data_IF_064852637407
#
_entry.id   IF_064852637407
#
_cell.length_a   1.000
_cell.length_b   1.000
_cell.length_c   1.000
_cell.angle_alpha   90.00
_cell.angle_beta   90.00
_cell.angle_gamma   90.00
#
_symmetry.space_group_name_H-M   'P 1'
#
loop_
_entity.id
_entity.type
_entity.pdbx_description
1 polymer ?
#
# COMPACT_ATOMS: atom_id res chain seq x y z
N UNK A 1 -22.07 -0.29 39.66
CA UNK A 1 -20.57 -0.70 39.23
C UNK A 1 -20.21 -0.58 37.63
N UNK A 2 -19.52 0.83 37.29
CA UNK A 2 -19.09 0.96 36.48
C UNK A 2 -17.75 0.65 36.12
N UNK A 3 -17.22 -0.32 35.27
CA UNK A 3 -15.96 -0.49 34.99
C UNK A 3 -15.16 0.19 33.79
N UNK A 4 -14.69 0.90 34.47
CA UNK A 4 -13.55 2.17 34.03
C UNK A 4 -12.51 1.04 33.08
N UNK A 5 -12.56 0.95 31.74
CA UNK A 5 -11.29 0.56 31.43
C UNK A 5 -10.23 1.31 30.02
N UNK A 6 -9.12 1.30 31.18
CA UNK A 6 -8.16 2.59 30.76
C UNK A 6 -7.46 1.96 29.50
N UNK A 7 -7.74 1.78 28.70
CA UNK A 7 -6.69 1.14 27.41
C UNK A 7 -5.44 2.26 26.91
N UNK A 8 -4.41 2.26 27.75
CA UNK A 8 -2.78 3.43 27.58
C UNK A 8 -1.85 2.23 26.94
N UNK A 9 -2.28 1.21 26.66
CA UNK A 9 -1.44 0.04 25.98
C UNK A 9 -1.36 -0.75 24.76
N UNK A 10 -2.40 -0.30 23.69
CA UNK A 10 -2.39 -0.98 22.50
C UNK A 10 -1.46 0.50 21.57
N UNK A 11 -0.45 0.42 21.60
CA UNK A 11 0.47 1.23 20.92
C UNK A 11 1.30 -0.60 19.82
N UNK A 12 0.38 -1.06 19.12
CA UNK A 12 1.23 -2.22 17.73
C UNK A 12 2.20 -0.86 17.46
N UNK A 13 3.71 -2.05 17.64
CA UNK A 13 4.91 -1.25 17.22
C UNK A 13 4.63 -1.73 15.56
N UNK A 14 4.16 -0.91 14.85
CA UNK A 14 4.24 -0.88 13.32
C UNK A 14 5.39 -0.33 13.23
N UNK A 15 6.72 -0.84 12.75
CA UNK A 15 8.11 -0.73 12.20
C UNK A 15 7.65 -0.23 10.62
N UNK A 16 7.81 1.13 9.99
CA UNK A 16 7.78 1.69 8.26
C UNK A 16 8.90 1.02 8.75
N UNK A 17 9.28 0.02 7.32
CA UNK A 17 11.03 -0.37 6.91
C UNK A 17 11.56 1.12 5.85
N UNK A 18 12.23 1.99 7.01
CA UNK A 18 13.24 2.77 6.11
C UNK A 18 14.38 2.27 5.46
N UNK A 19 14.77 1.68 4.69
CA UNK A 19 15.95 1.32 4.41
C UNK A 19 17.11 2.16 4.62
N UNK A 20 18.16 2.22 5.97
CA UNK A 20 18.86 2.38 6.19
C UNK A 20 19.96 1.05 5.91
N UNK A 21 21.16 1.78 5.05
CA UNK A 21 22.09 0.12 4.81
C UNK A 21 23.29 -0.45 5.65
N UNK A 22 22.17 -2.16 6.39
CA UNK A 22 23.31 -2.92 6.99
C UNK A 22 23.15 -3.75 6.17
N UNK A 23 24.96 -3.83 5.94
CA UNK A 23 25.43 -4.98 5.36
C UNK A 23 25.24 -6.11 6.22
N UNK A 24 24.65 -7.43 6.32
CA UNK A 24 25.11 -8.55 7.09
C UNK A 24 25.28 -9.52 5.97
N UNK A 25 25.90 -10.44 6.57
CA UNK A 25 26.65 -11.72 6.00
C UNK A 25 25.70 -13.29 5.67
N UNK A 26 26.12 -13.43 4.87
CA UNK A 26 25.08 -14.51 3.79
C UNK A 26 25.24 -16.13 5.70
N UNK A 27 23.94 -16.68 5.46
CA UNK A 27 24.16 -17.58 5.69
C UNK A 27 22.98 -18.14 4.91
N UNK A 28 23.93 -19.75 4.23
CA UNK A 28 22.87 -20.42 3.04
C UNK A 28 22.31 -21.46 4.29
N UNK A 29 21.26 -21.71 4.22
CA UNK A 29 20.54 -22.59 4.63
C UNK A 29 19.29 -23.42 3.36
N UNK A 30 20.00 -24.73 2.66
CA UNK A 30 19.35 -25.16 1.87
C UNK A 30 18.40 -26.54 3.00
N UNK A 31 16.88 -26.34 2.93
CA UNK A 31 16.58 -27.31 3.48
C UNK A 31 16.02 -28.01 2.22
N UNK A 32 16.52 -29.56 1.92
CA UNK A 32 16.12 -30.72 1.46
C UNK A 32 14.72 -30.78 1.77
N UNK A 33 13.88 -30.60 1.24
CA UNK A 33 12.43 -31.51 1.96
C UNK A 33 12.29 -32.96 0.68
N UNK A 34 12.53 -34.23 1.43
CA UNK A 34 12.21 -35.50 0.85
C UNK A 34 10.87 -35.45 0.52
N UNK A 35 10.41 -36.09 -0.78
CA UNK A 35 9.09 -36.83 -1.19
C UNK A 35 8.10 -37.11 -0.51
N UNK A 36 7.09 -36.69 -0.73
CA UNK A 36 5.57 -37.05 -0.50
C UNK A 36 5.08 -36.79 -1.50
N UNK A 37 3.43 -37.72 -1.42
CA UNK A 37 2.62 -38.44 -2.56
C UNK A 37 2.56 -36.84 -3.44
N UNK A 38 2.32 -36.94 -4.82
CA UNK A 38 1.83 -35.85 -5.68
C UNK A 38 0.47 -35.19 -5.30
N UNK A 39 0.45 -34.26 -4.80
CA UNK A 39 -0.65 -32.88 -4.78
C UNK A 39 -1.01 -33.24 -5.94
N UNK A 40 -2.36 -32.48 -6.57
CA UNK A 40 -2.39 -31.97 -7.51
C UNK A 40 -2.19 -31.07 -8.13
N UNK A 41 -1.31 -31.21 -9.63
CA UNK A 41 -0.99 -30.10 -9.87
C UNK A 41 -1.43 -28.23 -10.20
N UNK A 42 -2.62 -28.31 -10.28
CA UNK A 42 -3.20 -26.70 -10.17
C UNK A 42 -2.64 -26.33 -8.74
N UNK A 43 -3.11 -26.90 -7.35
CA UNK A 43 -2.74 -26.77 -6.43
C UNK A 43 -1.02 -26.30 -6.05
N UNK A 44 0.07 -26.68 -7.19
CA UNK A 44 1.20 -26.81 -6.70
C UNK A 44 1.89 -25.66 -7.69
N UNK A 45 0.86 -25.47 -8.80
CA UNK A 45 1.21 -24.48 -10.00
C UNK A 45 0.99 -22.98 -9.29
N UNK A 46 0.04 -23.43 -8.91
CA UNK A 46 -0.33 -21.56 -7.92
C UNK A 46 0.59 -21.53 -6.85
N UNK A 47 0.41 -22.44 -5.72
CA UNK A 47 1.78 -22.88 -4.77
C UNK A 47 3.03 -22.29 -5.22
N UNK A 48 3.04 -22.86 -6.12
CA UNK A 48 4.83 -22.46 -7.45
C UNK A 48 4.78 -21.13 -7.38
N UNK A 49 3.69 -20.53 -7.97
CA UNK A 49 3.90 -19.24 -8.47
C UNK A 49 3.59 -18.07 -7.14
N UNK A 50 2.96 -18.49 -6.28
CA UNK A 50 2.96 -17.41 -5.40
C UNK A 50 4.19 -17.62 -4.47
N UNK A 51 4.89 -18.52 -4.03
CA UNK A 51 6.06 -19.00 -3.48
C UNK A 51 7.35 -17.94 -4.56
N UNK A 52 6.93 -18.43 -5.83
CA UNK A 52 7.94 -17.64 -6.66
C UNK A 52 8.24 -15.72 -6.83
N UNK A 53 7.16 -15.57 -6.14
CA UNK A 53 6.61 -14.27 -5.82
C UNK A 53 7.93 -13.72 -4.87
N UNK A 54 7.88 -14.52 -3.52
CA UNK A 54 8.73 -14.45 -2.76
C UNK A 54 9.84 -14.98 -2.36
N UNK A 55 10.51 -15.59 -3.44
CA UNK A 55 11.75 -16.04 -3.39
C UNK A 55 12.44 -14.74 -4.59
N UNK A 56 12.64 -13.38 -3.77
CA UNK A 56 13.62 -12.69 -4.82
C UNK A 56 14.59 -12.77 -5.15
N UNK A 57 15.23 -13.51 -6.47
CA UNK A 57 16.45 -13.25 -6.75
C UNK A 57 16.89 -11.58 -7.49
N UNK A 58 17.18 -10.90 -6.21
CA UNK A 58 18.01 -9.54 -6.49
C UNK A 58 17.61 -8.64 -7.68
N UNK A 59 16.11 -8.47 -7.87
CA UNK A 59 15.63 -7.73 -8.00
C UNK A 59 14.43 -6.62 -6.91
N UNK A 60 14.81 -5.21 -7.67
CA UNK A 60 14.28 -4.32 -6.62
C UNK A 60 12.48 -4.43 -6.39
N UNK A 61 11.66 -4.61 -5.85
CA UNK A 61 10.27 -4.68 -6.29
C UNK A 61 9.50 -3.45 -6.01
N UNK A 62 9.35 -2.69 -6.68
CA UNK A 62 8.29 -1.60 -6.68
C UNK A 62 6.72 -2.10 -6.23
N UNK A 63 6.58 -0.69 -5.47
CA UNK A 63 5.44 -0.53 -4.71
C UNK A 63 3.96 -0.79 -6.25
N UNK A 64 3.15 -1.19 -6.25
CA UNK A 64 2.32 -1.22 -7.09
C UNK A 64 0.62 -1.78 -6.36
N UNK A 65 -0.51 -1.34 -6.24
CA UNK A 65 -1.74 -1.88 -6.04
C UNK A 65 -2.13 -2.96 -6.73
N UNK A 66 -2.89 -4.12 -6.10
CA UNK A 66 -3.03 -5.56 -6.55
C UNK A 66 -4.29 -5.03 -6.20
N UNK A 67 -5.43 -6.06 -6.97
CA UNK A 67 -7.05 -6.19 -7.17
C UNK A 67 -7.01 -7.59 -7.33
N UNK A 68 -7.71 -8.65 -5.85
CA UNK A 68 -8.07 -9.64 -6.32
C UNK A 68 -9.73 -9.80 -5.63
N UNK A 69 -10.20 -11.15 -6.56
CA UNK A 69 -11.83 -11.17 -6.32
C UNK A 69 -11.66 -12.37 -4.68
N UNK A 70 -12.97 -11.82 -3.99
CA UNK A 70 -13.02 -12.67 -2.86
C UNK A 70 -14.51 -13.23 -3.30
N UNK A 71 -14.34 -14.26 -2.63
CA UNK A 71 -15.58 -15.19 -3.07
C UNK A 71 -16.14 -15.74 -1.20
N UNK A 72 -17.84 -15.11 -0.94
CA UNK A 72 -18.25 -16.02 -0.19
C UNK A 72 -19.36 -16.88 -0.10
N UNK A 73 -19.86 -17.42 0.79
CA UNK A 73 -20.81 -18.48 0.94
C UNK A 73 -22.23 -17.61 1.10
N UNK A 74 -23.22 -17.14 0.23
CA UNK A 74 -24.32 -16.37 0.34
C UNK A 74 -25.65 -17.23 1.15
N UNK A 75 -26.08 -16.66 2.31
CA UNK A 75 -26.64 -17.45 3.46
C UNK A 75 -28.29 -17.99 2.90
N UNK A 76 -28.34 -17.17 1.96
CA UNK A 76 -30.26 -17.49 0.97
C UNK A 76 -29.72 -18.74 0.17
N UNK A 77 -28.68 -19.30 -0.33
CA UNK A 77 -28.31 -19.99 -1.09
C UNK A 77 -28.15 -21.40 -0.33
N UNK A 78 -27.97 -21.16 0.80
CA UNK A 78 -27.70 -22.47 1.86
C UNK A 78 -28.71 -23.32 2.07
N UNK A 79 -30.09 -23.70 1.65
CA UNK A 79 -30.79 -24.46 1.44
C UNK A 79 -30.51 -25.12 0.10
N UNK A 80 -30.28 -26.86 0.50
CA UNK A 80 -30.28 -27.47 -0.61
C UNK A 80 -30.90 -27.65 -1.97
N UNK A 81 -30.34 -27.09 -2.62
CA UNK A 81 -30.70 -26.30 -3.85
C UNK A 81 -30.30 -27.15 -5.23
N UNK A 82 -31.74 -28.28 -5.97
CA UNK A 82 -31.47 -28.83 -6.79
C UNK A 82 -31.36 -27.88 -8.60
N UNK A 83 -30.41 -27.45 -8.79
CA UNK A 83 -30.41 -26.33 -9.88
C UNK A 83 -30.50 -27.07 -11.25
N UNK A 84 -31.59 -27.86 -11.68
CA UNK A 84 -31.48 -28.03 -13.48
C UNK A 84 -33.19 -28.34 -13.60
N UNK A 85 -34.03 -27.44 -14.48
CA UNK A 85 -35.10 -27.88 -15.16
C UNK A 85 -34.55 -28.28 -16.52
N UNK A 86 -33.57 -27.65 -16.99
CA UNK A 86 -33.05 -27.49 -18.68
C UNK A 86 -32.44 -28.73 -18.81
N UNK A 87 -32.68 -29.46 -20.12
CA UNK A 87 -32.03 -30.65 -20.41
C UNK A 87 -30.93 -30.35 -20.98
N UNK A 88 -29.92 -29.28 -21.17
CA UNK A 88 -28.75 -29.46 -21.64
C UNK A 88 -27.83 -28.20 -20.40
N UNK A 89 -28.57 -28.16 -19.14
CA UNK A 89 -27.78 -27.16 -17.98
C UNK A 89 -27.58 -28.57 -17.11
N UNK A 90 -26.02 -28.93 -16.45
CA UNK A 90 -25.50 -29.74 -15.81
C UNK A 90 -26.23 -29.29 -14.63
N UNK A 91 -27.05 -30.91 -13.78
CA UNK A 91 -27.60 -30.77 -12.27
C UNK A 91 -26.65 -31.09 -11.56
N UNK A 92 -26.95 -29.70 -10.25
CA UNK A 92 -25.63 -29.55 -9.51
C UNK A 92 -26.86 -29.54 -8.63
N UNK A 93 -25.90 -30.34 -7.29
CA UNK A 93 -26.84 -30.42 -5.44
C UNK A 93 -25.51 -29.75 -4.91
N UNK A 94 -26.04 -28.18 -4.06
CA UNK A 94 -24.90 -28.09 -2.96
C UNK A 94 -25.78 -27.95 -1.71
N UNK A 95 -25.10 -28.59 -0.59
CA UNK A 95 -25.38 -28.82 0.72
C UNK A 95 -24.77 -27.87 1.42
N UNK A 96 -24.84 -27.22 2.46
CA UNK A 96 -23.88 -26.93 3.52
C UNK A 96 -23.73 -27.73 4.40
N UNK A 97 -22.62 -27.84 5.15
CA UNK A 97 -22.35 -28.64 6.67
C UNK A 97 -22.45 -28.35 7.61
N UNK A 98 -22.71 -28.51 8.64
CA UNK A 98 -23.24 -28.46 9.89
C UNK A 98 -22.42 -27.65 11.07
N UNK A 99 -22.02 -27.02 11.45
CA UNK A 99 -20.98 -26.14 12.10
C UNK A 99 -19.85 -25.96 11.35
N UNK A 100 -19.50 -25.98 10.36
CA UNK A 100 -18.01 -25.13 9.68
C UNK A 100 -18.37 -24.24 8.45
N UNK A 101 -17.63 -24.22 8.01
CA UNK A 101 -17.81 -23.06 6.51
C UNK A 101 -17.07 -24.16 4.99
N UNK A 102 -17.53 -24.93 4.95
CA UNK A 102 -17.71 -26.03 3.76
C UNK A 102 -19.50 -26.68 3.43
N UNK A 103 -19.02 -26.94 1.71
CA UNK A 103 -20.09 -27.57 1.11
C UNK A 103 -19.57 -28.39 0.41
N UNK A 104 -20.49 -29.10 0.34
CA UNK A 104 -20.96 -30.64 -0.21
C UNK A 104 -21.29 -30.08 -1.98
N UNK A 105 -20.44 -30.45 -3.07
CA UNK A 105 -21.04 -29.66 -4.25
C UNK A 105 -20.95 -31.50 -5.09
N UNK A 106 -22.17 -31.72 -5.17
CA UNK A 106 -22.58 -32.56 -5.92
C UNK A 106 -22.50 -32.74 -7.95
N UNK A 107 -22.09 -33.31 -8.63
CA UNK A 107 -21.87 -32.25 -10.37
C UNK A 107 -22.74 -33.82 -11.10
N UNK A 108 -23.30 -33.59 -12.00
CA UNK A 108 -23.10 -34.31 -12.83
C UNK A 108 -22.54 -34.51 -14.35
N UNK A 109 -21.75 -35.44 -14.42
CA UNK A 109 -21.08 -35.04 -15.98
C UNK A 109 -21.14 -35.43 -17.01
N UNK A 110 -23.08 -35.56 -17.41
CA UNK A 110 -23.16 -36.29 -18.46
C UNK A 110 -23.34 -35.16 -19.60
N UNK A 111 -23.50 -33.76 -19.44
CA UNK A 111 -23.44 -32.36 -20.44
C UNK A 111 -21.57 -31.96 -20.39
N UNK A 112 -21.61 -31.53 -21.35
CA UNK A 112 -20.28 -31.23 -22.14
C UNK A 112 -20.75 -29.56 -21.41
N UNK A 113 -19.30 -29.25 -20.86
CA UNK A 113 -19.39 -28.20 -20.34
C UNK A 113 -17.92 -27.55 -20.52
N UNK A 114 -17.84 -26.13 -20.60
CA UNK A 114 -17.21 -24.78 -21.12
C UNK A 114 -16.78 -24.75 -19.71
N UNK A 115 -15.26 -25.19 -19.33
CA UNK A 115 -14.54 -24.67 -18.06
C UNK A 115 -14.13 -23.30 -18.44
N UNK A 116 -14.92 -22.73 -17.42
CA UNK A 116 -14.07 -21.03 -17.40
C UNK A 116 -13.32 -20.93 -16.09
N UNK A 117 -11.71 -21.37 -16.24
CA UNK A 117 -11.36 -20.94 -14.78
C UNK A 117 -11.49 -19.59 -14.27
N UNK A 118 -11.98 -19.78 -12.70
CA UNK A 118 -11.77 -18.89 -11.68
C UNK A 118 -10.46 -18.67 -10.87
N UNK A 119 -9.65 -17.74 -11.79
CA UNK A 119 -8.33 -17.55 -10.77
C UNK A 119 -8.69 -16.48 -9.68
N UNK A 120 -7.61 -16.94 -8.38
CA UNK A 120 -7.39 -15.84 -6.97
C UNK A 120 -6.61 -15.07 -7.15
N UNK A 121 -5.79 -15.86 -8.09
CA UNK A 121 -4.47 -14.77 -8.38
C UNK A 121 -4.64 -13.32 -8.32
N UNK A 122 -3.87 -12.80 -7.94
CA UNK A 122 -3.92 -11.12 -7.40
C UNK A 122 -3.70 -10.32 -8.88
N UNK A 123 -3.76 -9.26 -9.50
CA UNK A 123 -3.58 -8.73 -10.52
C UNK A 123 -3.70 -7.43 -10.81
N UNK A 124 -2.57 -6.52 -11.09
CA UNK A 124 -2.00 -5.58 -11.21
C UNK A 124 -3.12 -4.29 -11.94
N UNK A 125 -3.20 -2.84 -11.05
CA UNK A 125 -4.33 -2.56 -11.13
C UNK A 125 -3.94 -1.26 -11.92
N UNK A 126 -3.88 -1.15 -12.93
CA UNK A 126 -3.64 0.14 -13.90
C UNK A 126 -4.43 1.51 -14.06
N UNK A 127 -3.91 2.06 -13.84
CA UNK A 127 -4.19 3.76 -13.24
C UNK A 127 -3.92 4.51 -14.75
N UNK A 128 -5.38 5.22 -15.32
CA UNK A 128 -5.26 5.93 -16.34
C UNK A 128 -5.03 7.45 -16.31
N UNK A 129 -4.53 7.89 -15.07
CA UNK A 129 -4.54 8.82 -14.70
C UNK A 129 -2.73 8.67 -13.17
N UNK A 130 -2.24 9.86 -13.09
CA UNK A 130 -1.35 9.08 -11.98
C UNK A 130 -2.14 8.81 -11.00
N UNK A 131 -1.27 7.69 -9.99
CA UNK A 131 -2.00 7.76 -8.91
C UNK A 131 -2.42 8.33 -7.74
N UNK A 132 -1.66 9.66 -7.46
CA UNK A 132 -2.19 10.66 -6.88
C UNK A 132 -3.56 11.56 -7.39
N UNK A 133 -3.55 11.93 -8.66
CA UNK A 133 -4.80 12.02 -9.07
C UNK A 133 -5.91 11.51 -9.17
N UNK A 134 -6.07 10.05 -8.95
CA UNK A 134 -7.03 9.10 -9.24
C UNK A 134 -7.04 9.08 -7.71
N UNK A 135 -6.34 9.00 -6.35
CA UNK A 135 -6.90 8.98 -5.31
C UNK A 135 -7.40 10.27 -4.87
N UNK A 136 -6.93 11.72 -5.68
CA UNK A 136 -7.82 12.85 -5.18
C UNK A 136 -8.97 12.83 -5.85
N UNK A 137 -9.67 11.99 -6.82
CA UNK A 137 -10.57 12.10 -7.28
C UNK A 137 -11.79 11.33 -6.98
N UNK A 138 -11.28 9.87 -6.71
CA UNK A 138 -11.97 9.15 -5.96
C UNK A 138 -11.68 8.54 -4.50
N UNK A 139 -11.54 9.08 -3.59
CA UNK A 139 -11.11 9.24 -2.28
C UNK A 139 -12.00 9.95 -1.61
N UNK A 140 -13.58 9.37 -1.63
CA UNK A 140 -14.26 10.06 -0.60
C UNK A 140 -14.52 10.30 0.75
N UNK A 141 -13.39 9.49 1.36
CA UNK A 141 -13.27 9.44 2.63
C UNK A 141 -13.60 10.66 3.49
N UNK A 142 -13.94 11.23 4.23
CA UNK A 142 -14.19 12.47 5.36
C UNK A 142 -12.54 12.58 6.30
N UNK A 143 -11.72 13.48 5.91
CA UNK A 143 -10.83 14.13 6.62
C UNK A 143 -11.10 14.70 7.94
N UNK A 144 -10.47 14.24 9.38
CA UNK A 144 -11.27 15.26 10.08
C UNK A 144 -9.93 16.42 10.87
N UNK A 145 -9.71 17.42 10.33
CA UNK A 145 -8.66 18.29 10.48
C UNK A 145 -8.26 18.64 12.44
N UNK A 146 -7.60 18.72 12.47
CA UNK A 146 -7.03 19.16 13.83
C UNK A 146 -7.70 20.33 14.66
N UNK A 147 -8.32 20.35 15.51
CA UNK A 147 -9.18 21.29 16.02
C UNK A 147 -8.49 22.79 16.33
N UNK A 148 -7.19 22.43 17.21
CA UNK A 148 -6.15 24.10 17.21
C UNK A 148 -4.72 23.82 16.32
N UNK A 149 -4.46 24.71 15.55
CA UNK A 149 -3.33 24.88 15.12
C UNK A 149 -2.51 26.14 15.72
N UNK A 150 -1.38 25.66 16.11
CA UNK A 150 -0.61 26.52 17.22
C UNK A 150 0.33 26.70 16.02
N UNK A 151 0.13 27.82 15.72
CA UNK A 151 1.19 28.60 14.03
C UNK A 151 3.02 29.16 14.76
N UNK A 152 2.89 29.89 15.74
CA UNK A 152 4.02 30.56 16.48
C UNK A 152 3.80 30.58 17.99
N UNK A 153 4.59 30.47 18.63
CA UNK A 153 5.02 30.47 19.45
C UNK A 153 5.37 32.15 20.10
N UNK A 154 5.20 32.46 21.43
CA UNK A 154 5.84 33.76 21.67
C UNK A 154 6.94 33.83 21.89
N UNK A 155 7.97 33.43 22.25
CA UNK A 155 9.34 33.12 22.11
C UNK A 155 9.68 33.14 20.92
N UNK A 156 8.88 32.55 19.38
CA UNK A 156 9.62 33.21 18.46
C UNK A 156 10.30 33.99 17.99
N UNK A 157 9.67 35.26 18.29
CA UNK A 157 10.06 36.76 18.37
C UNK A 157 11.51 36.86 18.74
N UNK A 158 11.70 36.65 19.92
CA UNK A 158 13.58 36.45 20.29
C UNK A 158 14.44 35.70 19.29
N UNK A 159 13.86 34.71 18.62
CA UNK A 159 14.67 34.30 17.58
C UNK A 159 14.95 34.94 15.93
N UNK A 160 13.74 36.13 15.83
CA UNK A 160 13.54 36.61 14.56
C UNK A 160 15.01 37.62 14.71
N UNK A 161 16.11 38.25 15.57
CA UNK A 161 17.37 38.26 15.59
C UNK A 161 18.02 37.38 15.49
N UNK A 162 18.09 36.17 15.38
CA UNK A 162 18.89 35.12 14.81
C UNK A 162 18.66 34.93 13.26
N UNK A 163 17.83 35.70 12.92
CA UNK A 163 17.86 35.93 10.56
C UNK A 163 19.51 36.30 10.65
N UNK A 164 19.89 35.37 10.18
CA UNK A 164 21.06 35.48 9.06
C UNK A 164 21.05 37.33 8.14
N UNK A 165 21.46 38.32 8.67
CA UNK A 165 21.87 39.44 7.75
C UNK A 165 22.72 38.92 6.36
N UNK A 166 21.60 38.18 5.92
CA UNK A 166 22.33 38.08 4.44
C UNK A 166 22.96 39.79 3.71
N UNK A 167 24.09 39.27 3.08
CA UNK A 167 24.78 40.10 2.95
C UNK A 167 24.34 41.42 1.66
N UNK A 168 23.99 42.67 2.89
CA UNK A 168 23.41 43.26 2.57
C UNK A 168 24.96 44.61 2.26
N UNK A 169 25.37 44.61 1.22
CA UNK A 169 26.44 45.22 0.29
C UNK A 169 26.16 46.75 0.82
N UNK A 170 26.26 47.32 1.83
CA UNK A 170 25.73 49.11 1.95
C UNK A 170 27.14 49.39 1.28
N UNK A 171 26.87 50.22 0.06
CA UNK A 171 27.86 51.09 -0.49
C UNK A 171 28.55 51.93 1.09
N UNK A 172 29.53 51.73 1.21
CA UNK A 172 30.47 52.81 2.41
C UNK A 172 30.37 53.84 1.95
N UNK A 173 29.60 54.73 2.76
CA UNK A 173 29.37 56.33 2.81
C UNK A 173 30.39 56.65 2.50
N UNK A 174 32.26 56.57 2.50
CA UNK A 174 33.31 57.06 2.15
C UNK A 174 33.52 57.25 0.72
N UNK A 175 33.03 55.74 0.16
CA UNK A 175 33.28 55.68 -1.35
C UNK A 175 32.49 56.64 -2.32
N UNK A 176 31.07 56.50 -1.92
CA UNK A 176 30.46 58.02 -2.31
C UNK A 176 30.62 59.34 -2.27
N UNK A 177 31.29 59.66 -1.22
CA UNK A 177 32.03 60.63 -1.07
C UNK A 177 33.53 61.17 -1.67
N UNK A 178 34.24 59.90 -1.90
CA UNK A 178 35.61 60.42 -2.33
C UNK A 178 35.27 59.91 -4.26
N UNK A 179 34.26 59.57 -4.55
CA UNK A 179 33.37 59.20 -5.94
C UNK A 179 33.15 60.96 -6.10
N UNK A 180 32.34 61.55 -5.46
CA UNK A 180 32.41 63.08 -5.48
C UNK A 180 33.31 64.01 -5.72
N UNK A 181 34.44 63.87 -4.67
CA UNK A 181 35.66 64.68 -4.66
C UNK A 181 36.61 64.43 -5.91
N UNK A 182 36.62 63.18 -6.54
CA UNK A 182 36.92 62.94 -7.86
C UNK A 182 36.63 63.54 -8.71
N UNK A 183 35.09 63.23 -9.00
CA UNK A 183 34.66 63.60 -9.97
C UNK A 183 34.78 65.36 -9.91
N UNK A 184 34.71 66.31 -9.02
CA UNK A 184 34.98 67.46 -8.60
C UNK A 184 36.24 67.96 -9.31
N UNK A 185 37.29 67.10 -9.07
CA UNK A 185 38.36 67.45 -9.00
C UNK A 185 38.68 66.97 -10.71
N UNK A 186 38.27 66.37 -11.55
CA UNK A 186 38.08 65.97 -12.63
C UNK A 186 37.56 66.98 -13.58
N UNK A 187 36.23 67.12 -12.79
CA UNK A 187 35.82 68.96 -13.93
C UNK A 187 36.50 70.14 -13.60
N UNK A 188 37.43 70.44 -12.47
CA UNK A 188 38.03 71.36 -12.74
C UNK A 188 39.54 71.91 -13.34
N UNK A 189 39.92 70.12 -14.05
CA UNK A 189 41.23 69.93 -15.15
C UNK A 189 40.37 70.38 -16.36
#
# INVERSE_FOLDING_TARGET
LLVQMNFHFLTTLGYPFTSDDVSDNSDNYSENYSDGPPEPTIAQEVHNKVFAHVLLNRTNPQPCDMEVDLYRIQPENQRNSIASSDPCKRPYLVQSIQHSNMILLVINNLCPFEERPMSIIPNEVFYNESLCCYKNKWNKLNRIRPKSCIKQHEREKEIVDLCGRGIAVNPSSILWCLCLTVALYIRQL
#
